data_IF_178053652917
#
_entry.id   IF_178053652917
#
_cell.length_a   1.000
_cell.length_b   1.000
_cell.length_c   1.000
_cell.angle_alpha   90.00
_cell.angle_beta   90.00
_cell.angle_gamma   90.00
#
_symmetry.space_group_name_H-M   'P 1'
#
loop_
_entity.id
_entity.type
_entity.pdbx_description
1 polymer ?
#
# COMPACT_ATOMS: atom_id res chain seq x y z
N UNK A 1 -8.19 37.23 5.54
CA UNK A 1 -9.67 37.79 6.11
C UNK A 1 -10.14 38.92 4.94
N UNK A 2 -9.92 38.33 3.99
CA UNK A 2 -10.85 39.71 2.78
C UNK A 2 -11.33 37.99 1.70
N UNK A 3 -12.47 37.85 1.60
CA UNK A 3 -12.80 37.23 0.57
C UNK A 3 -14.63 37.29 0.52
N UNK A 4 -15.23 38.44 -0.18
CA UNK A 4 -16.37 38.89 -0.14
C UNK A 4 -16.94 38.22 -1.08
N UNK A 5 -17.83 36.81 -0.55
CA UNK A 5 -18.80 37.02 -2.16
C UNK A 5 -20.76 36.47 -1.15
N UNK A 6 -21.17 37.08 -1.61
CA UNK A 6 -22.41 37.59 -1.14
C UNK A 6 -23.47 36.19 -1.51
N UNK A 7 -24.29 35.95 -0.65
CA UNK A 7 -25.78 35.82 -0.83
C UNK A 7 -26.46 35.86 0.87
N UNK A 8 -27.69 36.98 0.70
CA UNK A 8 -28.27 36.88 1.71
C UNK A 8 -29.36 36.20 1.15
N UNK A 9 -30.10 35.39 2.61
CA UNK A 9 -31.70 34.78 2.95
C UNK A 9 -31.34 34.57 4.19
N UNK A 10 -32.12 35.84 4.90
CA UNK A 10 -33.89 35.53 5.91
C UNK A 10 -34.17 34.55 5.74
N UNK A 11 -34.34 34.07 6.98
CA UNK A 11 -35.97 34.13 7.60
C UNK A 11 -35.54 34.27 9.19
N UNK A 12 -36.72 35.05 9.81
CA UNK A 12 -37.17 34.93 11.00
C UNK A 12 -37.99 33.90 11.67
N UNK A 13 -37.94 33.48 13.09
CA UNK A 13 -39.12 33.34 13.76
C UNK A 13 -38.57 33.43 15.22
N UNK A 14 -39.08 33.95 16.03
CA UNK A 14 -40.00 34.62 16.44
C UNK A 14 -40.42 33.46 17.61
N UNK A 15 -40.40 34.40 18.98
CA UNK A 15 -41.35 34.53 20.40
C UNK A 15 -41.56 33.12 21.10
N UNK A 16 -40.82 33.62 22.70
CA UNK A 16 -41.75 33.14 23.64
C UNK A 16 -41.66 34.31 24.47
N UNK A 17 -42.50 35.42 24.86
CA UNK A 17 -42.43 35.75 26.27
C UNK A 17 -43.27 35.30 27.13
N UNK A 18 -43.36 35.34 28.20
CA UNK A 18 -43.93 34.84 29.81
C UNK A 18 -43.10 35.14 30.89
N UNK A 19 -43.24 36.56 31.50
CA UNK A 19 -44.52 37.04 32.15
C UNK A 19 -44.72 37.48 33.54
N UNK A 20 -44.90 38.46 33.64
CA UNK A 20 -45.19 38.92 35.27
C UNK A 20 -45.67 39.92 35.57
N UNK A 21 -47.08 40.02 35.89
CA UNK A 21 -47.91 40.74 36.14
C UNK A 21 -48.02 40.90 37.62
N UNK A 22 -48.10 42.05 38.34
CA UNK A 22 -48.68 42.85 39.02
C UNK A 22 -48.06 43.72 40.16
N UNK A 23 -48.68 44.36 40.41
CA UNK A 23 -49.83 45.06 40.99
C UNK A 23 -49.83 46.53 41.77
N UNK A 24 -50.52 47.13 41.74
CA UNK A 24 -50.41 49.02 41.78
C UNK A 24 -50.54 49.13 43.78
N UNK A 25 -50.34 50.51 43.98
CA UNK A 25 -50.54 50.97 44.71
C UNK A 25 -49.46 52.12 45.68
N UNK A 26 -49.56 53.42 46.38
CA UNK A 26 -48.96 54.21 46.65
C UNK A 26 -48.66 54.41 48.15
N UNK A 27 -47.88 55.24 48.60
CA UNK A 27 -47.28 55.89 49.64
C UNK A 27 -46.80 54.80 50.35
N UNK A 28 -45.78 55.63 51.67
CA UNK A 28 -45.14 55.51 52.74
C UNK A 28 -43.54 54.83 53.05
N UNK A 29 -42.96 55.98 53.63
CA UNK A 29 -41.46 55.86 53.93
C UNK A 29 -41.91 55.53 55.61
N UNK A 30 -40.98 54.73 56.96
CA UNK A 30 -39.68 54.66 56.95
C UNK A 30 -38.86 53.54 57.61
N UNK A 31 -37.80 53.24 56.86
CA UNK A 31 -36.66 53.36 57.60
C UNK A 31 -36.00 51.54 57.56
N UNK A 32 -34.78 51.34 58.21
CA UNK A 32 -33.72 50.28 57.75
C UNK A 32 -33.18 49.70 59.01
N UNK A 33 -32.52 48.16 58.03
CA UNK A 33 -31.10 47.80 59.17
C UNK A 33 -30.59 46.25 58.49
N UNK A 34 -31.35 45.76 57.95
CA UNK A 34 -31.29 44.14 57.46
C UNK A 34 -30.33 43.55 56.04
N UNK A 35 -30.11 44.47 55.01
CA UNK A 35 -30.03 44.68 53.77
C UNK A 35 -28.54 45.07 53.27
N UNK A 36 -27.52 45.43 54.10
CA UNK A 36 -26.42 45.82 53.82
C UNK A 36 -24.93 44.63 53.62
N UNK A 37 -25.07 43.52 54.56
CA UNK A 37 -24.16 42.74 54.37
C UNK A 37 -24.46 41.95 53.33
N UNK A 38 -25.76 41.08 53.09
CA UNK A 38 -26.27 40.61 52.06
C UNK A 38 -26.56 41.42 50.64
N UNK A 39 -26.38 42.10 50.15
CA UNK A 39 -26.06 43.38 49.14
C UNK A 39 -24.77 43.26 48.70
N UNK A 40 -23.77 43.93 49.47
CA UNK A 40 -22.63 43.75 49.09
C UNK A 40 -21.74 42.45 48.75
N UNK A 41 -21.83 41.33 49.34
CA UNK A 41 -21.77 39.90 48.97
C UNK A 41 -22.51 39.70 47.25
N UNK A 42 -23.46 39.94 47.12
CA UNK A 42 -24.16 39.82 45.82
C UNK A 42 -23.86 40.69 44.75
N UNK A 43 -23.54 41.89 45.18
CA UNK A 43 -22.71 42.46 44.03
C UNK A 43 -21.21 42.36 43.84
N UNK A 44 -20.71 41.63 44.48
CA UNK A 44 -19.23 41.27 44.27
C UNK A 44 -19.76 39.92 43.62
N UNK A 45 -20.87 38.81 44.34
CA UNK A 45 -20.81 37.26 42.74
C UNK A 45 -21.59 37.84 41.38
N UNK A 46 -22.48 39.13 41.48
CA UNK A 46 -22.59 39.68 40.06
C UNK A 46 -21.93 39.86 38.95
N UNK A 47 -20.81 41.08 40.25
CA UNK A 47 -19.70 41.41 38.82
C UNK A 47 -18.73 40.33 38.82
N UNK A 48 -18.58 39.00 39.84
CA UNK A 48 -17.37 38.01 39.47
C UNK A 48 -18.37 36.81 37.98
N UNK A 49 -19.61 36.83 38.29
CA UNK A 49 -20.50 36.49 36.91
C UNK A 49 -20.35 37.02 35.53
N UNK A 50 -20.55 38.16 36.18
CA UNK A 50 -20.52 38.56 34.50
C UNK A 50 -19.19 38.71 34.07
N UNK A 51 -17.95 39.19 34.76
CA UNK A 51 -16.71 38.44 34.51
C UNK A 51 -16.08 37.19 33.88
N UNK A 52 -16.58 36.32 34.30
CA UNK A 52 -16.81 34.66 34.13
C UNK A 52 -17.42 34.80 32.41
N UNK A 53 -18.71 35.47 32.65
CA UNK A 53 -19.86 35.53 30.98
C UNK A 53 -18.76 35.99 30.25
N UNK A 54 -17.97 36.82 30.88
CA UNK A 54 -17.23 38.03 29.39
C UNK A 54 -16.16 36.92 28.82
N UNK A 55 -15.27 36.53 30.35
CA UNK A 55 -14.44 35.50 29.84
C UNK A 55 -14.59 34.50 28.91
N UNK A 56 -15.97 33.77 29.12
CA UNK A 56 -16.60 32.28 28.84
C UNK A 56 -16.94 33.17 27.16
N UNK A 57 -17.51 34.10 26.97
CA UNK A 57 -17.88 34.46 25.48
C UNK A 57 -16.64 34.66 24.86
N UNK A 58 -15.55 35.37 25.57
CA UNK A 58 -14.55 35.59 24.36
C UNK A 58 -14.01 34.23 24.33
N UNK A 59 -13.85 33.17 25.03
CA UNK A 59 -13.13 31.64 24.62
C UNK A 59 -13.92 31.32 23.43
N UNK A 60 -15.23 31.37 23.76
CA UNK A 60 -15.93 30.79 22.24
C UNK A 60 -16.42 31.94 21.42
N UNK A 61 -15.65 32.61 21.24
CA UNK A 61 -15.76 33.90 20.26
C UNK A 61 -15.00 33.47 18.59
N UNK A 62 -15.30 33.41 17.88
CA UNK A 62 -14.40 33.07 16.53
C UNK A 62 -12.68 33.71 16.21
N UNK A 63 -11.92 32.63 16.18
CA UNK A 63 -10.31 33.41 16.10
C UNK A 63 -10.46 34.58 15.09
N UNK A 64 -11.53 35.05 14.33
CA UNK A 64 -11.41 36.21 13.49
C UNK A 64 -11.73 37.46 14.32
N UNK A 65 -12.40 37.45 15.07
CA UNK A 65 -13.74 38.22 15.84
C UNK A 65 -12.79 38.32 17.32
N UNK A 66 -11.45 37.40 17.69
CA UNK A 66 -10.54 38.04 18.92
C UNK A 66 -9.54 38.71 18.28
N UNK A 67 -8.96 38.58 17.18
CA UNK A 67 -7.71 39.13 16.46
C UNK A 67 -8.68 40.65 16.34
N UNK A 68 -9.98 40.83 15.39
CA UNK A 68 -10.23 42.60 15.48
C UNK A 68 -10.53 42.79 16.62
N UNK A 69 -10.97 42.18 17.78
CA UNK A 69 -11.39 42.82 19.42
C UNK A 69 -10.13 43.05 19.85
N UNK A 70 -8.91 42.71 19.80
CA UNK A 70 -7.62 42.35 20.86
C UNK A 70 -6.47 42.95 19.95
N UNK A 71 -6.57 42.53 18.49
CA UNK A 71 -5.45 42.79 17.66
C UNK A 71 -4.09 41.79 17.81
N UNK A 72 -4.66 40.72 19.06
CA UNK A 72 -2.99 39.46 18.93
C UNK A 72 -3.30 38.53 17.82
N UNK A 73 -2.10 39.12 16.89
CA UNK A 73 -1.78 37.94 15.82
C UNK A 73 -1.78 36.78 15.92
N UNK A 74 -3.08 36.10 15.10
CA UNK A 74 -3.45 34.32 15.85
C UNK A 74 -2.53 33.43 15.17
N UNK A 75 -1.08 33.40 16.04
CA UNK A 75 -0.08 32.51 15.40
C UNK A 75 -0.50 31.19 14.96
N UNK A 76 -1.62 31.09 15.91
CA UNK A 76 -1.93 29.68 16.21
C UNK A 76 -2.89 28.72 14.70
N UNK A 77 -3.24 29.85 14.53
CA UNK A 77 -4.15 30.16 13.03
C UNK A 77 -3.25 30.14 11.65
N UNK A 78 -2.41 30.93 12.15
CA UNK A 78 -1.20 31.11 10.82
C UNK A 78 -0.17 29.40 10.45
N UNK A 79 -0.03 28.72 12.09
CA UNK A 79 0.28 27.60 12.25
C UNK A 79 -0.30 26.24 11.91
N UNK A 80 -1.30 26.11 11.70
CA UNK A 80 -2.30 25.31 11.47
C UNK A 80 -2.49 25.45 9.59
N UNK A 81 -2.59 26.51 9.29
CA UNK A 81 -2.68 26.86 7.61
C UNK A 81 -1.22 25.97 7.01
N UNK A 82 0.03 26.89 8.15
CA UNK A 82 1.42 25.84 7.27
C UNK A 82 1.44 24.58 7.82
N UNK A 83 1.40 24.49 8.84
CA UNK A 83 0.93 22.86 8.91
C UNK A 83 0.23 21.72 7.49
N UNK A 84 -1.05 22.44 7.04
CA UNK A 84 -1.59 22.27 6.06
C UNK A 84 -0.64 22.00 4.74
N UNK A 85 0.00 23.20 4.49
CA UNK A 85 0.33 23.21 3.56
C UNK A 85 2.07 22.25 3.37
N UNK A 86 2.65 22.63 4.43
CA UNK A 86 3.81 21.75 4.77
C UNK A 86 3.42 19.63 4.80
N UNK A 87 1.70 19.69 4.95
CA UNK A 87 1.39 18.36 5.25
C UNK A 87 1.53 17.71 3.84
N UNK A 88 0.49 18.82 3.02
CA UNK A 88 0.27 18.43 1.31
C UNK A 88 1.63 18.78 0.50
N UNK A 89 2.76 18.89 0.73
CA UNK A 89 3.84 18.86 0.13
C UNK A 89 4.44 18.01 0.15
N UNK A 90 4.76 17.25 1.64
CA UNK A 90 4.93 15.97 2.10
C UNK A 90 4.21 14.86 1.24
N UNK A 91 2.32 15.01 1.52
CA UNK A 91 2.11 13.57 0.35
C UNK A 91 2.27 13.82 -1.07
N UNK A 92 2.25 14.96 -1.57
CA UNK A 92 2.56 15.04 -2.83
C UNK A 92 3.93 14.22 -3.48
N UNK A 93 4.74 15.07 -2.98
CA UNK A 93 6.19 14.45 -2.92
C UNK A 93 6.34 12.96 -2.65
N UNK A 94 5.89 12.37 -1.83
CA UNK A 94 5.47 10.80 -1.29
C UNK A 94 4.81 10.02 -2.57
N UNK A 95 3.51 11.02 -2.96
CA UNK A 95 3.04 10.26 -4.08
C UNK A 95 3.97 10.18 -5.31
N UNK A 96 4.50 10.83 -5.96
CA UNK A 96 5.30 11.22 -7.07
C UNK A 96 6.55 10.04 -7.21
N UNK A 97 6.99 9.98 -5.97
CA UNK A 97 8.13 8.59 -5.64
C UNK A 97 7.40 7.06 -5.56
N UNK A 98 6.48 7.55 -4.77
CA UNK A 98 5.46 5.48 -4.85
C UNK A 98 5.14 5.15 -6.37
N UNK A 99 4.86 6.40 -7.19
CA UNK A 99 4.14 6.11 -8.35
C UNK A 99 5.10 5.65 -9.23
N UNK A 100 6.25 5.73 -9.30
CA UNK A 100 7.03 5.94 -10.07
C UNK A 100 8.03 4.48 -9.81
N UNK A 101 7.99 3.95 -8.81
CA UNK A 101 8.51 2.32 -8.01
C UNK A 101 7.65 1.70 -8.49
N UNK A 102 6.20 1.99 -8.38
CA UNK A 102 4.41 0.78 -9.01
C UNK A 102 4.80 0.87 -10.48
N UNK A 103 4.83 2.06 -11.10
CA UNK A 103 5.33 1.54 -12.59
C UNK A 103 6.36 0.54 -13.31
N UNK A 104 7.39 0.92 -12.22
CA UNK A 104 8.90 0.46 -12.66
C UNK A 104 8.15 -1.62 -12.69
N UNK A 105 7.54 -1.36 -11.30
CA UNK A 105 7.55 -3.03 -11.36
C UNK A 105 6.28 -3.44 -12.42
N UNK A 106 5.16 -2.66 -12.43
CA UNK A 106 3.93 -2.94 -13.21
C UNK A 106 4.59 -3.19 -14.62
N UNK A 107 5.46 -2.42 -15.18
CA UNK A 107 6.06 -2.66 -16.42
C UNK A 107 7.04 -3.90 -16.70
N UNK A 108 7.78 -4.01 -15.79
CA UNK A 108 8.52 -5.34 -15.67
C UNK A 108 7.15 -6.74 -15.27
N UNK A 109 6.46 -6.08 -14.75
CA UNK A 109 5.36 -7.32 -14.40
C UNK A 109 4.62 -7.82 -15.58
N UNK A 110 4.46 -6.53 -16.79
CA UNK A 110 3.82 -7.21 -17.71
C UNK A 110 4.68 -7.44 -19.08
N UNK A 111 5.69 -6.86 -18.95
CA UNK A 111 7.15 -8.12 -19.74
C UNK A 111 7.27 -9.17 -19.20
N UNK A 112 7.46 -9.78 -17.96
CA UNK A 112 7.45 -11.26 -17.69
C UNK A 112 6.01 -12.01 -17.69
N UNK A 113 4.91 -11.26 -18.14
CA UNK A 113 3.94 -11.92 -18.51
C UNK A 113 4.18 -12.31 -20.10
N UNK A 114 4.80 -11.52 -21.05
CA UNK A 114 5.19 -11.81 -22.24
C UNK A 114 6.21 -12.38 -22.77
N UNK A 115 6.99 -12.49 -21.99
CA UNK A 115 8.24 -13.50 -21.55
C UNK A 115 8.29 -14.92 -21.67
N UNK A 116 7.42 -15.04 -20.51
CA UNK A 116 7.14 -16.60 -19.62
C UNK A 116 6.42 -17.19 -19.91
N UNK A 117 5.14 -16.22 -20.50
CA UNK A 117 3.90 -17.04 -20.41
C UNK A 117 3.28 -17.56 -21.61
N UNK A 118 3.04 -18.68 -22.45
CA UNK A 118 3.33 -18.62 -23.72
C UNK A 118 1.92 -18.57 -24.19
N UNK A 119 1.67 -17.47 -25.38
CA UNK A 119 0.60 -17.26 -26.01
C UNK A 119 -0.04 -16.41 -24.94
N UNK A 120 0.92 -15.28 -24.70
CA UNK A 120 0.02 -14.02 -23.75
C UNK A 120 -0.97 -13.50 -24.39
N UNK A 121 -1.84 -12.77 -23.69
CA UNK A 121 -2.61 -11.90 -24.30
C UNK A 121 -3.11 -10.69 -23.21
N UNK A 122 -3.08 -9.36 -23.30
CA UNK A 122 -3.32 -8.80 -22.12
C UNK A 122 -4.64 -8.66 -21.30
N UNK A 123 -5.99 -9.17 -22.51
CA UNK A 123 -7.32 -8.94 -22.00
C UNK A 123 -8.21 -10.37 -21.69
N UNK A 124 -7.22 -11.27 -21.62
CA UNK A 124 -7.42 -12.56 -21.81
C UNK A 124 -7.22 -13.34 -20.54
N UNK A 125 -7.95 -14.20 -20.00
CA UNK A 125 -7.62 -15.22 -18.99
C UNK A 125 -7.26 -16.62 -19.31
N UNK A 126 -5.42 -16.36 -19.31
CA UNK A 126 -4.86 -17.48 -19.66
C UNK A 126 -5.12 -19.02 -18.61
N UNK A 127 -5.35 -20.13 -19.25
CA UNK A 127 -6.02 -21.34 -19.31
C UNK A 127 -5.66 -22.62 -20.53
N UNK A 128 -5.34 -23.44 -19.86
CA UNK A 128 -4.72 -24.65 -20.37
C UNK A 128 -6.35 -25.66 -19.98
N UNK A 129 -6.24 -26.39 -21.13
CA UNK A 129 -7.52 -27.40 -21.16
C UNK A 129 -7.05 -28.68 -21.33
N UNK A 130 -5.68 -29.59 -22.11
CA UNK A 130 -5.33 -30.32 -22.47
C UNK A 130 -3.80 -30.57 -21.76
N UNK A 131 -3.43 -31.65 -21.62
CA UNK A 131 -2.23 -31.92 -20.69
C UNK A 131 -1.01 -31.94 -21.35
N UNK A 132 -1.24 -32.05 -22.94
CA UNK A 132 -0.12 -31.92 -23.57
C UNK A 132 0.46 -30.06 -23.75
N UNK A 133 -0.50 -29.25 -23.98
CA UNK A 133 -0.66 -27.86 -23.84
C UNK A 133 0.06 -27.46 -22.10
N UNK A 134 -0.57 -28.29 -20.95
CA UNK A 134 0.59 -27.81 -19.67
C UNK A 134 1.41 -28.34 -19.75
N UNK A 135 1.96 -29.00 -20.32
CA UNK A 135 3.60 -29.09 -20.27
C UNK A 135 4.34 -28.54 -21.59
N UNK A 136 3.80 -28.12 -22.33
CA UNK A 136 4.09 -26.92 -23.65
C UNK A 136 4.29 -25.69 -23.34
N UNK A 137 3.36 -25.40 -21.82
CA UNK A 137 3.52 -23.99 -21.39
C UNK A 137 4.81 -23.96 -19.93
N UNK A 138 4.78 -25.13 -19.65
CA UNK A 138 6.28 -25.27 -18.78
C UNK A 138 7.08 -25.07 -19.07
N UNK A 139 7.19 -26.04 -20.42
CA UNK A 139 8.63 -25.87 -20.86
C UNK A 139 8.55 -24.94 -21.68
N UNK A 140 7.87 -24.38 -22.09
CA UNK A 140 8.60 -22.70 -22.82
C UNK A 140 8.53 -21.70 -21.35
N UNK A 141 8.15 -21.81 -20.31
CA UNK A 141 8.37 -20.61 -19.42
C UNK A 141 10.05 -21.12 -18.85
N UNK A 142 10.70 -22.32 -18.93
CA UNK A 142 11.81 -23.11 -18.62
C UNK A 142 12.90 -22.57 -19.45
N UNK A 143 12.00 -22.73 -20.88
CA UNK A 143 13.75 -22.77 -22.01
C UNK A 143 13.45 -21.03 -22.11
N UNK A 144 12.46 -19.99 -21.98
CA UNK A 144 12.62 -18.79 -22.19
C UNK A 144 13.48 -17.93 -20.98
N UNK A 145 13.25 -18.77 -19.56
CA UNK A 145 14.12 -18.64 -18.60
C UNK A 145 15.64 -18.60 -18.67
N UNK A 146 15.59 -19.98 -19.26
CA UNK A 146 17.41 -20.35 -19.77
C UNK A 146 18.15 -19.57 -20.85
N UNK A 147 17.13 -19.04 -22.16
CA UNK A 147 17.57 -18.24 -22.99
C UNK A 147 17.10 -16.53 -22.16
N UNK A 148 16.40 -15.73 -21.31
CA UNK A 148 16.50 -14.54 -20.82
C UNK A 148 17.27 -14.11 -21.14
N UNK A 149 18.98 -13.96 -21.08
CA UNK A 149 19.72 -12.70 -21.71
C UNK A 149 19.76 -12.51 -22.81
N UNK A 150 19.31 -13.46 -23.93
CA UNK A 150 19.44 -13.23 -25.26
C UNK A 150 18.44 -12.66 -25.88
N UNK A 151 17.33 -13.07 -25.01
CA UNK A 151 15.61 -12.54 -25.66
C UNK A 151 15.09 -11.73 -25.08
N UNK A 152 15.21 -10.44 -23.24
CA UNK A 152 14.87 -9.84 -23.06
C UNK A 152 15.15 -8.72 -23.60
N UNK A 153 14.83 -7.51 -23.75
CA UNK A 153 15.21 -6.11 -23.58
C UNK A 153 15.45 -5.84 -22.49
N UNK A 154 15.25 -6.07 -21.48
CA UNK A 154 15.82 -5.62 -20.07
C UNK A 154 16.87 -6.66 -19.40
N UNK A 155 17.78 -5.96 -18.50
CA UNK A 155 19.09 -6.58 -18.33
C UNK A 155 18.43 -6.89 -17.07
N UNK A 156 18.78 -8.45 -16.93
CA UNK A 156 18.42 -9.39 -16.08
C UNK A 156 19.41 -10.14 -15.62
N UNK A 157 19.43 -9.72 -14.06
CA UNK A 157 20.22 -11.29 -13.60
C UNK A 157 19.83 -12.58 -12.52
N UNK A 158 20.03 -13.37 -12.82
CA UNK A 158 20.05 -14.72 -12.50
C UNK A 158 20.78 -14.80 -10.60
N UNK A 159 19.62 -14.81 -9.96
CA UNK A 159 20.44 -15.26 -8.51
C UNK A 159 20.48 -16.43 -7.74
N UNK A 160 21.77 -16.42 -7.63
CA UNK A 160 22.46 -17.94 -7.81
C UNK A 160 22.18 -18.26 -5.84
N UNK A 161 22.21 -19.76 -5.61
CA UNK A 161 21.92 -19.80 -4.20
C UNK A 161 20.52 -19.27 -3.94
N UNK A 162 19.70 -19.22 -4.50
CA UNK A 162 18.41 -18.54 -4.28
C UNK A 162 17.62 -19.54 -3.14
N UNK A 163 16.09 -18.78 -2.93
CA UNK A 163 15.45 -19.83 -2.18
C UNK A 163 14.58 -21.01 -3.00
N UNK A 164 15.50 -21.36 -4.08
CA UNK A 164 14.71 -22.67 -4.50
C UNK A 164 15.45 -23.87 -4.44
N UNK A 165 14.81 -25.00 -4.46
CA UNK A 165 15.05 -26.77 -3.80
C UNK A 165 16.76 -26.95 -3.64
N UNK A 166 17.25 -27.07 -2.93
CA UNK A 166 18.76 -27.78 -3.22
C UNK A 166 19.50 -26.22 -3.41
N UNK A 167 19.08 -25.24 -3.39
CA UNK A 167 19.72 -23.79 -3.65
C UNK A 167 19.95 -23.60 -5.43
N UNK A 168 18.89 -24.24 -6.07
CA UNK A 168 18.92 -23.44 -7.75
C UNK A 168 18.34 -22.07 -7.52
N UNK A 169 18.90 -21.49 -8.91
CA UNK A 169 18.07 -20.52 -9.25
C UNK A 169 16.68 -20.65 -9.24
N UNK A 170 16.08 -21.82 -10.47
CA UNK A 170 14.81 -21.87 -10.58
C UNK A 170 14.18 -23.42 -9.74
N UNK A 171 12.97 -23.21 -9.55
CA UNK A 171 12.31 -24.54 -8.84
C UNK A 171 11.08 -24.68 -9.72
N UNK A 172 10.94 -25.70 -10.12
CA UNK A 172 9.82 -26.68 -10.64
C UNK A 172 8.78 -27.57 -9.22
N UNK A 173 7.52 -26.99 -8.76
CA UNK A 173 7.15 -27.63 -7.98
C UNK A 173 5.81 -28.44 -8.56
N UNK A 174 5.33 -29.33 -8.31
CA UNK A 174 4.27 -29.66 -8.44
C UNK A 174 3.74 -30.16 -6.47
N UNK A 175 2.72 -29.79 -6.65
CA UNK A 175 1.59 -30.18 -5.28
C UNK A 175 0.48 -30.85 -5.94
N UNK A 176 0.21 -32.24 -4.99
CA UNK A 176 -0.53 -32.91 -5.14
C UNK A 176 -1.27 -33.52 -3.63
N UNK A 177 -2.44 -34.26 -3.78
CA UNK A 177 -3.07 -34.94 -2.91
C UNK A 177 -2.19 -36.20 -2.70
N UNK A 178 -1.98 -36.72 -1.38
CA UNK A 178 -1.04 -38.30 -0.57
C UNK A 178 -1.79 -39.44 -1.64
N UNK A 179 -3.20 -39.42 -1.31
CA UNK A 179 -3.87 -40.52 -2.31
C UNK A 179 -5.52 -39.52 -3.15
N UNK A 180 -5.50 -40.08 -4.30
CA UNK A 180 -6.65 -39.52 -5.08
C UNK A 180 -7.09 -40.19 -5.95
N UNK A 181 -7.68 -41.62 -5.94
CA UNK A 181 -8.53 -42.47 -6.50
C UNK A 181 -9.42 -41.69 -6.57
N UNK A 182 -9.54 -41.70 -7.82
CA UNK A 182 -11.24 -41.34 -8.47
C UNK A 182 -11.43 -42.08 -9.18
N UNK A 183 -12.83 -42.68 -9.41
CA UNK A 183 -13.21 -43.35 -10.49
C UNK A 183 -14.46 -43.07 -11.00
N UNK A 184 -15.03 -41.97 -11.61
CA UNK A 184 -16.52 -41.66 -11.95
C UNK A 184 -17.33 -42.69 -12.36
N UNK A 185 -16.44 -43.81 -12.91
CA UNK A 185 -17.52 -44.75 -13.75
C UNK A 185 -17.87 -45.65 -12.52
N UNK A 186 -17.52 -45.79 -11.67
CA UNK A 186 -17.93 -46.67 -10.34
C UNK A 186 -18.83 -45.70 -9.33
N UNK A 187 -18.60 -44.50 -9.24
CA UNK A 187 -18.80 -43.45 -8.50
C UNK A 187 -18.04 -43.28 -7.25
N UNK A 188 -16.91 -43.82 -7.44
CA UNK A 188 -16.33 -44.24 -5.51
C UNK A 188 -14.91 -43.06 -6.08
N UNK A 189 -14.48 -42.70 -4.61
CA UNK A 189 -13.42 -41.75 -4.42
C UNK A 189 -12.28 -42.00 -3.28
N UNK A 190 -11.31 -42.27 -2.89
CA UNK A 190 -10.73 -42.12 -2.03
C UNK A 190 -9.49 -41.39 -2.17
N UNK A 191 -9.78 -40.39 -1.23
CA UNK A 191 -8.92 -38.74 -1.49
C UNK A 191 -7.96 -38.92 0.44
N UNK A 192 -6.62 -38.79 0.56
CA UNK A 192 -6.29 -38.20 1.25
C UNK A 192 -5.67 -36.97 1.06
N UNK A 193 -6.45 -35.76 1.96
CA UNK A 193 -5.99 -34.33 1.29
C UNK A 193 -4.85 -34.00 1.94
N UNK A 194 -4.12 -35.19 2.78
CA UNK A 194 -2.63 -34.63 2.56
C UNK A 194 -1.61 -34.01 1.49
N UNK A 195 -0.93 -32.90 1.71
CA UNK A 195 -0.29 -32.45 0.31
C UNK A 195 0.60 -32.65 0.38
N UNK A 196 1.28 -33.26 -0.51
CA UNK A 196 2.68 -34.14 -0.89
C UNK A 196 3.18 -32.68 -2.02
N UNK A 197 4.24 -32.04 -1.84
CA UNK A 197 5.06 -30.99 -2.51
C UNK A 197 6.43 -31.91 -3.29
N UNK A 198 6.20 -32.25 -4.45
CA UNK A 198 7.84 -33.07 -5.60
C UNK A 198 7.51 -31.55 -6.27
N UNK A 199 9.44 -31.38 -6.06
CA UNK A 199 10.23 -30.05 -6.59
C UNK A 199 11.77 -30.58 -7.26
N UNK A 200 11.95 -30.08 -8.23
CA UNK A 200 13.17 -29.97 -8.66
C UNK A 200 13.74 -28.59 -9.32
N UNK A 201 15.14 -28.50 -8.66
CA UNK A 201 16.08 -27.42 -8.92
C UNK A 201 16.31 -27.28 -10.47
N UNK A 202 16.32 -25.82 -10.99
CA UNK A 202 17.02 -25.23 -12.04
C UNK A 202 17.95 -24.63 -11.93
N UNK A 203 19.62 -24.64 -12.37
CA UNK A 203 20.24 -23.55 -12.81
C UNK A 203 20.42 -23.10 -13.84
N UNK A 204 20.72 -21.62 -14.25
CA UNK A 204 21.08 -21.45 -15.53
C UNK A 204 21.93 -22.02 -15.89
N UNK A 205 22.67 -21.69 -17.20
CA UNK A 205 24.01 -22.64 -17.63
C UNK A 205 25.13 -21.02 -17.15
N UNK A 206 26.01 -21.72 -16.16
CA UNK A 206 27.18 -20.75 -16.19
C UNK A 206 28.07 -20.67 -16.95
N UNK A 207 28.98 -19.62 -17.36
CA UNK A 207 29.94 -19.37 -17.96
C UNK A 207 30.62 -20.90 -18.14
N UNK A 208 30.65 -21.95 -17.52
CA UNK A 208 31.72 -22.99 -17.10
C UNK A 208 30.58 -24.14 -17.97
N UNK A 209 30.89 -24.47 -18.86
CA UNK A 209 30.62 -26.14 -20.11
C UNK A 209 29.74 -27.11 -19.49
N UNK A 210 29.07 -27.08 -18.82
CA UNK A 210 28.13 -27.70 -18.46
C UNK A 210 26.61 -27.76 -19.36
N UNK A 211 26.14 -28.32 -19.96
CA UNK A 211 24.44 -28.03 -20.46
C UNK A 211 23.59 -28.87 -19.66
N UNK A 212 22.91 -27.27 -19.10
CA UNK A 212 21.45 -27.62 -18.64
C UNK A 212 21.42 -28.74 -18.05
N UNK A 213 21.01 -29.41 -17.23
CA UNK A 213 20.52 -30.54 -16.66
C UNK A 213 19.30 -30.75 -17.12
N UNK A 214 19.19 -31.56 -18.55
CA UNK A 214 17.35 -31.93 -18.82
C UNK A 214 16.83 -32.67 -18.08
N UNK A 215 16.87 -32.25 -16.50
CA UNK A 215 16.14 -33.52 -15.75
C UNK A 215 14.55 -32.82 -15.76
N UNK A 216 14.61 -31.78 -16.05
CA UNK A 216 12.89 -31.02 -16.36
C UNK A 216 12.37 -31.55 -17.24
N UNK A 217 12.54 -32.19 -18.06
CA UNK A 217 11.61 -32.82 -19.36
C UNK A 217 11.24 -34.26 -19.22
N UNK A 218 11.89 -34.90 -17.40
CA UNK A 218 11.45 -36.01 -17.19
C UNK A 218 10.81 -35.98 -15.54
N UNK A 219 9.94 -34.76 -15.66
CA UNK A 219 8.99 -33.77 -14.97
C UNK A 219 7.90 -34.53 -15.12
N UNK A 220 7.23 -35.61 -14.49
CA UNK A 220 5.78 -36.47 -14.29
C UNK A 220 4.81 -36.00 -13.54
N UNK A 221 4.18 -35.20 -14.15
CA UNK A 221 2.67 -34.39 -13.82
C UNK A 221 1.65 -35.67 -13.08
N UNK A 222 1.31 -35.22 -12.17
CA UNK A 222 0.09 -36.26 -11.44
C UNK A 222 -1.12 -35.69 -11.71
N UNK A 223 -1.96 -35.98 -12.61
CA UNK A 223 -3.14 -34.98 -13.13
C UNK A 223 -4.31 -35.19 -12.28
N UNK A 224 -4.65 -36.50 -12.14
CA UNK A 224 -5.82 -37.08 -11.47
C UNK A 224 -5.65 -36.71 -10.23
N UNK A 225 -4.96 -36.36 -9.41
CA UNK A 225 -4.47 -35.81 -8.02
C UNK A 225 -3.71 -34.47 -7.72
N UNK A 226 -3.39 -33.46 -9.22
CA UNK A 226 -2.62 -32.79 -8.79
C UNK A 226 -3.44 -30.89 -8.67
N UNK A 227 -3.38 -30.41 -7.82
CA UNK A 227 -3.65 -29.38 -6.85
C UNK A 227 -3.02 -28.17 -7.77
N UNK A 228 -1.75 -28.38 -7.75
CA UNK A 228 -0.87 -26.92 -9.00
C UNK A 228 0.42 -27.24 -9.06
N UNK A 229 0.74 -26.61 -10.42
CA UNK A 229 2.14 -26.30 -10.46
C UNK A 229 2.62 -25.03 -10.45
N UNK A 230 3.73 -24.85 -9.75
CA UNK A 230 4.33 -23.35 -9.63
C UNK A 230 5.67 -23.85 -10.17
N UNK A 231 5.90 -22.43 -10.86
CA UNK A 231 7.40 -22.77 -11.48
C UNK A 231 7.66 -21.03 -10.60
N UNK A 232 9.16 -20.89 -9.44
CA UNK A 232 9.49 -19.84 -8.76
C UNK A 232 10.80 -19.89 -8.96
N UNK A 233 11.34 -18.56 -9.26
CA UNK A 233 12.66 -17.71 -9.61
C UNK A 233 12.64 -16.71 -9.42
N UNK A 234 13.94 -15.87 -9.12
CA UNK A 234 14.62 -15.05 -8.72
C UNK A 234 15.48 -13.70 -9.72
N UNK A 235 14.67 -12.76 -9.97
CA UNK A 235 15.60 -12.18 -10.80
C UNK A 235 16.31 -11.04 -10.46
N UNK A 236 17.32 -9.90 -10.82
CA UNK A 236 17.84 -8.89 -10.45
C UNK A 236 17.82 -8.25 -11.36
N UNK A 237 17.24 -6.51 -11.37
CA UNK A 237 17.59 -5.50 -12.44
C UNK A 237 17.49 -4.33 -11.72
N UNK A 238 17.72 -3.23 -12.36
CA UNK A 238 18.53 -2.10 -12.00
C UNK A 238 17.64 -1.16 -12.59
N UNK A 239 16.94 -0.18 -11.80
CA UNK A 239 16.21 0.92 -12.38
C UNK A 239 16.81 2.33 -12.49
N UNK A 240 17.14 1.75 -14.08
CA UNK A 240 18.06 3.57 -14.63
C UNK A 240 16.87 4.77 -14.87
N UNK A 241 15.87 4.07 -14.78
CA UNK A 241 14.71 5.76 -14.81
C UNK A 241 15.32 6.44 -13.63
N UNK A 242 15.46 6.63 -12.81
CA UNK A 242 15.54 7.17 -11.52
C UNK A 242 16.73 8.72 -12.13
N UNK A 243 17.80 7.78 -12.67
CA UNK A 243 18.99 8.69 -13.00
C UNK A 243 18.28 9.83 -13.58
N UNK A 244 17.09 9.50 -14.73
CA UNK A 244 16.69 11.17 -15.24
C UNK A 244 16.03 11.76 -13.91
N UNK A 245 15.67 11.51 -12.90
CA UNK A 245 15.58 12.60 -11.46
C UNK A 245 16.40 12.63 -10.77
N UNK A 246 17.54 12.94 -11.56
CA UNK A 246 19.05 13.04 -10.61
C UNK A 246 19.06 11.78 -8.82
N UNK A 247 18.32 10.59 -8.84
CA UNK A 247 18.62 10.25 -8.17
C UNK A 247 18.85 8.77 -8.56
N UNK A 248 19.66 8.57 -7.32
CA UNK A 248 20.62 7.06 -7.71
C UNK A 248 19.64 6.11 -7.61
N UNK A 249 20.16 4.85 -8.80
CA UNK A 249 19.44 3.63 -9.00
C UNK A 249 19.36 2.92 -8.02
N UNK A 250 18.29 1.84 -7.97
CA UNK A 250 17.43 1.38 -6.96
C UNK A 250 17.70 -0.13 -7.50
N UNK A 251 18.48 -1.34 -6.84
CA UNK A 251 18.28 -2.22 -7.06
C UNK A 251 17.25 -3.39 -6.75
N UNK A 252 16.52 -3.51 -7.47
CA UNK A 252 15.22 -5.06 -7.96
C UNK A 252 15.64 -6.52 -7.76
N UNK A 253 15.18 -7.07 -6.79
CA UNK A 253 15.01 -8.39 -6.66
C UNK A 253 13.54 -8.80 -7.17
N UNK A 254 13.46 -9.56 -8.27
CA UNK A 254 12.16 -9.38 -8.57
C UNK A 254 11.74 -11.36 -8.26
N UNK A 255 11.06 -11.24 -7.20
CA UNK A 255 10.07 -12.56 -7.00
C UNK A 255 9.34 -13.47 -7.97
N UNK A 256 9.53 -14.28 -9.01
CA UNK A 256 8.58 -14.33 -10.18
C UNK A 256 7.90 -16.00 -9.84
N UNK A 257 7.20 -15.53 -9.91
CA UNK A 257 5.86 -17.19 -9.16
C UNK A 257 4.49 -17.28 -10.69
N UNK A 258 5.17 -18.12 -11.22
CA UNK A 258 3.90 -18.96 -12.03
C UNK A 258 3.04 -19.85 -11.92
N UNK A 259 2.33 -19.24 -11.75
CA UNK A 259 0.96 -20.83 -10.62
C UNK A 259 0.18 -20.98 -11.96
N UNK A 260 0.39 -22.26 -11.80
CA UNK A 260 -1.14 -23.28 -13.26
C UNK A 260 -1.79 -24.13 -11.93
N UNK A 261 -3.18 -23.54 -11.79
CA UNK A 261 -3.79 -23.88 -10.91
C UNK A 261 -5.00 -24.81 -10.85
N UNK A 262 -5.44 -25.88 -10.34
CA UNK A 262 -6.25 -27.10 -11.09
C UNK A 262 -6.78 -27.17 -9.47
N UNK A 263 -6.56 -26.71 -8.47
CA UNK A 263 -7.88 -27.11 -7.70
C UNK A 263 -9.67 -27.22 -7.60
N UNK A 264 -9.81 -26.77 -8.52
CA UNK A 264 -11.06 -27.13 -9.05
C UNK A 264 -11.46 -28.11 -9.51
N UNK A 265 -10.47 -29.28 -10.32
CA UNK A 265 -10.13 -30.30 -11.14
C UNK A 265 -11.70 -30.33 -12.70
N UNK A 266 -11.84 -29.02 -12.79
CA UNK A 266 -12.97 -29.14 -13.53
C UNK A 266 -12.27 -29.04 -15.49
N UNK A 267 -10.61 -29.88 -15.45
CA UNK A 267 -10.46 -29.42 -16.83
C UNK A 267 -10.45 -28.47 -17.64
N UNK A 268 -9.81 -27.32 -16.67
CA UNK A 268 -9.45 -26.17 -16.82
C UNK A 268 -8.72 -25.66 -16.08
N UNK A 269 -6.93 -25.36 -16.56
CA UNK A 269 -6.05 -24.93 -15.59
C UNK A 269 -5.70 -23.86 -15.85
N UNK A 270 -6.19 -22.90 -14.73
CA UNK A 270 -5.78 -21.53 -14.44
C UNK A 270 -4.17 -21.13 -14.46
N UNK A 271 -3.51 -20.13 -15.52
CA UNK A 271 -2.43 -19.52 -15.38
C UNK A 271 -2.10 -18.63 -14.90
N UNK A 272 -1.28 -18.41 -14.15
CA UNK A 272 -1.14 -16.65 -13.74
C UNK A 272 0.57 -16.85 -13.38
N UNK A 273 0.57 -15.23 -13.34
CA UNK A 273 2.45 -15.09 -12.70
C UNK A 273 2.14 -13.73 -12.07
N UNK A 274 2.57 -14.23 -10.48
CA UNK A 274 3.06 -13.03 -9.61
C UNK A 274 4.01 -12.95 -9.52
N UNK A 275 4.33 -11.39 -9.44
CA UNK A 275 5.40 -10.99 -8.87
C UNK A 275 5.51 -10.07 -7.51
N UNK A 276 6.29 -10.33 -6.66
CA UNK A 276 7.23 -9.17 -5.97
C UNK A 276 8.30 -9.08 -5.83
N UNK A 277 8.40 -7.58 -5.52
CA UNK A 277 9.33 -6.86 -5.56
C UNK A 277 10.15 -6.39 -4.43
N UNK A 278 11.30 -6.88 -4.06
CA UNK A 278 12.14 -6.22 -3.13
C UNK A 278 12.89 -5.06 -3.51
N UNK A 279 13.17 -4.12 -2.98
CA UNK A 279 14.32 -2.94 -3.63
C UNK A 279 15.31 -2.41 -2.17
N UNK A 280 16.37 -2.98 -2.95
CA UNK A 280 18.06 -2.27 -1.39
C UNK A 280 18.60 -1.56 -3.04
N UNK A 281 19.26 -0.92 -1.59
CA UNK A 281 20.23 0.19 -2.10
C UNK A 281 21.58 -0.31 -3.24
N UNK A 282 21.71 -0.33 -4.30
CA UNK A 282 22.94 -1.17 -5.04
C UNK A 282 23.82 -1.43 -4.61
N UNK A 283 25.30 -2.07 -4.34
CA UNK A 283 26.22 -1.54 -3.84
C UNK A 283 27.40 -0.35 -4.85
N UNK A 284 28.13 0.01 -4.57
CA UNK A 284 28.59 1.07 -5.09
C UNK A 284 28.41 1.93 -6.21
N UNK A 285 27.56 2.62 -6.09
CA UNK A 285 26.63 3.23 -7.13
C UNK A 285 28.36 4.31 -7.86
N UNK A 286 28.09 4.13 -9.51
CA UNK A 286 28.78 5.23 -9.35
C UNK A 286 28.35 6.06 -11.19
N UNK A 287 27.88 7.38 -10.77
CA UNK A 287 27.29 8.33 -11.83
C UNK A 287 28.46 9.42 -12.34
N UNK A 288 29.06 9.40 -13.49
CA UNK A 288 30.08 10.41 -13.94
C UNK A 288 29.37 10.90 -14.39
N UNK A 289 29.58 12.62 -14.12
CA UNK A 289 29.22 13.57 -14.38
C UNK A 289 27.45 14.22 -14.11
N UNK A 290 27.71 14.08 -12.64
CA UNK A 290 26.71 14.76 -11.28
C UNK A 290 28.30 15.72 -10.86
N UNK A 291 28.38 17.00 -10.38
CA UNK A 291 29.75 18.01 -9.77
C UNK A 291 29.16 17.23 -8.12
N UNK A 292 29.92 17.01 -7.59
CA UNK A 292 29.86 16.63 -6.01
C UNK A 292 28.54 17.36 -5.61
N UNK A 293 27.35 16.91 -5.23
CA UNK A 293 26.62 16.95 -4.11
C UNK A 293 25.18 16.20 -3.83
N UNK A 294 25.66 14.48 -3.57
CA UNK A 294 25.09 13.30 -3.28
C UNK A 294 24.49 13.60 -1.87
N UNK A 295 24.27 14.79 -1.78
CA UNK A 295 23.62 14.54 -0.29
C UNK A 295 22.02 13.45 -0.36
N UNK A 296 21.91 12.99 0.42
CA UNK A 296 20.47 12.34 0.28
C UNK A 296 19.71 13.76 1.06
N UNK A 297 18.89 14.20 0.07
CA UNK A 297 17.86 15.42 0.46
C UNK A 297 16.47 14.93 1.07
N UNK A 298 16.00 14.24 2.01
CA UNK A 298 15.80 14.01 2.72
C UNK A 298 15.09 12.56 2.80
N UNK A 299 15.13 11.71 3.22
CA UNK A 299 14.63 10.61 3.83
C UNK A 299 15.18 11.01 5.61
N UNK A 300 14.13 11.03 5.70
CA UNK A 300 13.93 11.01 7.54
C UNK A 300 13.68 9.75 7.76
N UNK A 301 14.16 9.09 8.17
CA UNK A 301 14.40 7.15 7.97
C UNK A 301 13.03 7.32 9.38
N UNK A 302 11.90 7.05 8.94
CA UNK A 302 10.69 6.12 9.51
C UNK A 302 11.11 4.43 10.43
N UNK A 303 11.30 4.17 11.52
CA UNK A 303 11.74 2.90 11.72
C UNK A 303 10.72 2.30 11.48
N UNK A 304 10.72 0.62 11.08
CA UNK A 304 9.94 -0.41 10.79
C UNK A 304 9.19 -0.50 12.31
N UNK A 305 7.73 -0.65 12.46
CA UNK A 305 7.12 -1.05 13.37
C UNK A 305 7.44 -2.74 13.59
N UNK A 306 7.91 -2.98 14.41
CA UNK A 306 8.11 -4.01 14.65
C UNK A 306 6.95 -4.75 15.77
N UNK A 307 5.31 -5.76 15.17
CA UNK A 307 4.45 -5.89 16.07
C UNK A 307 4.92 -7.15 16.77
N UNK A 308 5.99 -7.14 17.85
CA UNK A 308 5.57 -8.40 18.68
C UNK A 308 4.44 -8.36 19.14
N UNK A 309 3.93 -9.75 19.34
CA UNK A 309 2.33 -10.39 19.87
C UNK A 309 2.40 -10.63 21.32
N UNK A 310 1.07 -10.01 21.76
CA UNK A 310 1.11 -10.21 23.49
C UNK A 310 0.03 -11.38 23.23
#
# INVERSE_FOLDING_TARGET
>A
CQFHSSSKERLLSSSASYGSRDLLGPGGSPGPAGLLGSQLHREEEEEEEEALRRKLKYFFMSPCDKYQAKGRKPFKLGLQLLKILIVTLQLVLFGLSNQMVVTFKEENTAAFRHLFLKGYRDDAQQAVHTQAEMYAHIHHAIEQYLALPHISLGRYAYVSGGSGVNGSALSLCQRYYRRGAIEPVNDTFDIDPRVVTDCTGLDPPSSSAEPPSSDYKNFTLLFYKLINVTISFQLKAINIQTIINNEIPDCYTFSITIVMDNRAHSGKVKISLRNEASIEECKDPNVSGHGETGTPRCFVSCPPCSAEPV
#
